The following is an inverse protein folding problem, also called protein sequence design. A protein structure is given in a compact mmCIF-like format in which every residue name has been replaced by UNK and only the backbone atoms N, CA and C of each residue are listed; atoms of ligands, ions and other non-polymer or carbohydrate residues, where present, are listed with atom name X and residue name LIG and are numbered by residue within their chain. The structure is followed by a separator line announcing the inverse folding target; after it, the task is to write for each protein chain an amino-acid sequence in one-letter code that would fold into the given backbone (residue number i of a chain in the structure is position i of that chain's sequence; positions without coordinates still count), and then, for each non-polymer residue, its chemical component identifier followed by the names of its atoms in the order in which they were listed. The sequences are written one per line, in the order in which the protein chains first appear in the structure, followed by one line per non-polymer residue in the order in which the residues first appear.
data_IF_184719119684
#
_entry.id   IF_184719119684
#
_cell.length_a   1.000
_cell.length_b   1.000
_cell.length_c   1.000
_cell.angle_alpha   90.00
_cell.angle_beta   90.00
_cell.angle_gamma   90.00
#
_symmetry.space_group_name_H-M   'P 1'
#
loop_
_entity.id
_entity.type
_entity.pdbx_description
1 polymer ?
#
# COMPACT_ATOMS: atom_id res chain seq x y z
N UNK A 1 -31.74 2.40 -7.53
CA UNK A 1 -30.76 3.53 -7.87
C UNK A 1 -30.44 3.63 -6.76
N UNK A 2 -29.25 2.69 -5.55
CA UNK A 2 -29.37 3.08 -4.15
C UNK A 2 -28.58 2.10 -3.41
N UNK A 3 -27.38 1.99 -4.40
CA UNK A 3 -26.17 0.99 -3.78
C UNK A 3 -24.98 2.31 -3.49
N UNK A 4 -25.02 3.16 -3.61
CA UNK A 4 -24.01 4.00 -3.49
C UNK A 4 -23.23 4.74 -2.50
N UNK A 5 -24.09 4.50 -1.59
CA UNK A 5 -23.80 5.23 0.06
C UNK A 5 -23.35 5.16 0.73
N UNK A 6 -23.13 3.50 1.13
CA UNK A 6 -22.33 2.81 2.35
C UNK A 6 -20.81 2.46 2.39
N UNK A 7 -20.87 2.06 0.73
CA UNK A 7 -18.96 1.89 0.40
C UNK A 7 -18.83 2.93 0.48
N UNK A 8 -19.25 4.53 0.03
CA UNK A 8 -18.99 5.39 -0.19
C UNK A 8 -18.41 5.84 1.53
N UNK A 9 -19.67 5.86 2.54
CA UNK A 9 -18.84 5.76 3.28
C UNK A 9 -17.74 5.40 4.40
N UNK A 10 -17.70 3.87 4.53
CA UNK A 10 -16.73 3.31 4.77
C UNK A 10 -15.49 3.38 4.20
N UNK A 11 -15.08 3.91 2.85
CA UNK A 11 -14.29 4.53 1.87
C UNK A 11 -13.78 5.55 2.65
N UNK A 12 -14.77 6.70 3.06
CA UNK A 12 -14.42 8.21 3.81
C UNK A 12 -13.47 7.27 5.53
N UNK A 13 -14.36 6.81 5.59
CA UNK A 13 -13.64 6.70 6.80
C UNK A 13 -12.59 5.64 7.08
N UNK A 14 -12.24 4.46 5.97
CA UNK A 14 -11.11 4.24 5.92
C UNK A 14 -9.64 4.82 5.23
N UNK A 15 -10.03 6.73 5.55
CA UNK A 15 -9.35 7.82 4.89
C UNK A 15 -9.09 7.57 3.25
N UNK A 16 -10.05 7.01 2.26
CA UNK A 16 -9.59 6.35 1.06
C UNK A 16 -10.28 7.89 0.07
N UNK A 17 -10.81 8.54 0.87
CA UNK A 17 -11.10 9.75 0.16
C UNK A 17 -10.37 10.65 -0.74
N UNK A 18 -8.79 10.78 -0.73
CA UNK A 18 -7.94 11.84 -0.77
C UNK A 18 -7.23 10.88 -1.56
N UNK A 19 -6.27 11.36 -2.78
CA UNK A 19 -5.25 10.59 -3.96
C UNK A 19 -3.72 11.15 -2.76
N UNK A 20 -4.13 12.16 -2.17
CA UNK A 20 -2.85 12.37 -1.15
C UNK A 20 -2.93 11.31 0.27
N UNK A 21 -3.80 10.84 0.33
CA UNK A 21 -3.56 9.86 1.82
C UNK A 21 -3.58 8.61 1.38
N UNK A 22 -3.76 8.17 -0.10
CA UNK A 22 -3.69 6.78 -0.45
C UNK A 22 -2.28 6.33 -0.29
N UNK A 23 -1.87 7.80 -1.30
CA UNK A 23 0.02 7.45 -1.25
C UNK A 23 0.42 7.48 0.40
N UNK A 24 0.05 8.46 0.90
CA UNK A 24 0.31 7.84 2.56
C UNK A 24 0.60 6.86 3.49
N UNK A 25 -0.77 6.40 2.98
CA UNK A 25 -0.71 5.29 3.53
C UNK A 25 0.07 3.98 2.83
N UNK A 26 0.50 4.57 1.63
CA UNK A 26 1.24 3.25 0.90
C UNK A 26 3.03 3.32 1.31
N UNK A 27 3.28 4.57 1.60
CA UNK A 27 4.45 5.02 2.20
C UNK A 27 4.93 4.42 4.26
N UNK A 28 3.59 4.41 4.94
CA UNK A 28 3.15 4.75 5.84
C UNK A 28 3.42 2.61 6.34
N UNK A 29 3.17 1.82 5.49
CA UNK A 29 2.86 0.30 4.81
C UNK A 29 4.30 -0.11 4.60
N UNK A 30 5.08 0.93 3.91
CA UNK A 30 6.83 0.94 3.14
C UNK A 30 7.18 0.60 4.68
N UNK A 31 7.39 2.17 5.33
CA UNK A 31 7.85 1.92 6.67
C UNK A 31 7.55 1.00 7.58
N UNK A 32 6.59 0.48 7.97
CA UNK A 32 6.00 -0.39 8.79
C UNK A 32 6.77 -1.97 8.19
N UNK A 33 6.82 -2.23 7.04
CA UNK A 33 7.67 -3.37 6.69
C UNK A 33 8.92 -3.31 6.86
N UNK A 34 9.61 -1.93 6.26
CA UNK A 34 10.73 -2.07 6.65
C UNK A 34 11.46 -1.58 8.36
N UNK A 35 10.30 -1.31 9.28
CA UNK A 35 10.99 -1.72 10.40
C UNK A 35 10.39 -2.86 11.30
N UNK A 36 9.19 -3.53 10.61
CA UNK A 36 9.20 -4.69 10.94
C UNK A 36 10.47 -6.20 10.72
N UNK A 37 11.10 -6.08 9.28
CA UNK A 37 11.82 -6.78 8.39
C UNK A 37 13.33 -6.47 9.50
N UNK A 38 13.41 -5.05 9.93
CA UNK A 38 14.55 -4.59 10.29
C UNK A 38 14.56 -5.46 11.97
N UNK A 39 13.27 -4.95 12.38
CA UNK A 39 13.73 -5.59 13.61
C UNK A 39 13.90 -7.13 13.80
N UNK A 40 13.39 -7.83 13.00
CA UNK A 40 13.43 -9.28 13.04
C UNK A 40 14.69 -9.51 12.75
N UNK A 41 15.41 -9.15 11.51
CA UNK A 41 16.43 -9.08 11.42
C UNK A 41 17.69 -8.78 12.17
N UNK A 42 17.77 -8.24 13.65
CA UNK A 42 18.52 -8.20 14.19
C UNK A 42 17.96 -8.78 15.45
N UNK A 43 16.82 -9.02 15.63
CA UNK A 43 16.28 -9.47 16.89
C UNK A 43 16.19 -11.07 16.87
N UNK A 44 15.60 -11.18 15.79
CA UNK A 44 15.23 -13.04 15.45
C UNK A 44 13.58 -13.22 16.55
N UNK A 45 12.62 -12.74 16.26
CA UNK A 45 11.92 -12.31 17.55
C UNK A 45 11.03 -13.06 16.83
N UNK A 46 10.68 -13.33 15.42
CA UNK A 46 9.20 -14.18 15.12
C UNK A 46 10.24 -15.32 14.30
N UNK A 47 9.03 -16.33 14.44
CA UNK A 47 8.92 -17.50 13.64
C UNK A 47 8.88 -17.37 12.09
N UNK A 48 9.45 -17.93 11.48
CA UNK A 48 9.47 -17.73 9.64
C UNK A 48 8.13 -17.67 9.22
N UNK A 49 6.98 -18.46 9.79
CA UNK A 49 5.84 -18.35 9.32
C UNK A 49 5.29 -16.77 9.72
N UNK A 50 5.31 -17.04 10.63
CA UNK A 50 5.15 -15.06 10.97
C UNK A 50 5.43 -14.04 10.47
N UNK A 51 6.80 -14.12 10.09
CA UNK A 51 8.00 -13.35 9.11
C UNK A 51 7.63 -12.82 7.58
N UNK A 52 6.69 -14.06 7.39
CA UNK A 52 6.35 -14.40 5.95
C UNK A 52 4.95 -13.93 5.94
N UNK A 53 3.46 -13.98 7.04
CA UNK A 53 2.76 -14.07 6.96
C UNK A 53 1.93 -12.49 7.19
N UNK A 54 2.87 -11.96 8.30
CA UNK A 54 3.01 -10.40 8.28
C UNK A 54 3.30 -9.78 6.66
N UNK A 55 4.29 -10.23 5.79
CA UNK A 55 4.67 -9.86 4.64
C UNK A 55 3.40 -9.60 3.80
N UNK A 56 2.98 -11.19 3.89
CA UNK A 56 1.79 -10.98 2.67
C UNK A 56 0.39 -10.28 2.82
N UNK A 57 -0.09 -9.74 4.37
CA UNK A 57 -0.55 -8.96 4.46
C UNK A 57 -0.42 -7.72 4.37
N UNK A 58 0.78 -6.99 4.33
CA UNK A 58 1.53 -5.96 4.36
C UNK A 58 1.34 -5.77 2.65
N UNK A 59 1.47 -6.61 1.97
CA UNK A 59 1.70 -6.49 -0.17
C UNK A 59 0.60 -6.85 -0.21
N UNK A 60 -0.89 -7.44 0.81
CA UNK A 60 -2.37 -7.25 -0.01
C UNK A 60 -2.85 -5.75 0.33
N UNK A 61 -2.15 -5.47 1.72
CA UNK A 61 -3.00 -4.08 1.75
C UNK A 61 -2.94 -2.53 0.69
N UNK A 62 -1.00 -3.43 0.75
CA UNK A 62 -0.47 -2.44 0.00
C UNK A 62 -0.91 -2.30 -1.41
N UNK A 63 -1.23 -3.90 -2.41
CA UNK A 63 -2.12 -3.75 -3.59
C UNK A 63 -3.26 -3.08 -3.36
N UNK A 64 -4.46 -3.47 -2.49
CA UNK A 64 -5.59 -2.43 -2.64
C UNK A 64 -5.18 -1.19 -2.47
N UNK A 65 -4.54 -0.53 -1.46
CA UNK A 65 -4.34 0.97 -1.83
C UNK A 65 -3.96 1.13 -2.70
N UNK A 66 -3.08 0.78 -3.80
CA UNK A 66 -2.73 1.24 -5.06
C UNK A 66 -4.22 1.07 -5.70
N UNK A 67 -5.03 0.16 -6.09
CA UNK A 67 -6.10 -0.48 -6.35
C UNK A 67 -7.04 1.38 -6.67
N UNK A 68 -7.22 1.53 -5.36
CA UNK A 68 -8.00 2.68 -4.43
C UNK A 68 -7.25 4.06 -4.82
N UNK A 69 -6.37 4.51 -5.16
CA UNK A 69 -5.54 5.35 -5.38
C UNK A 69 -5.62 5.22 -7.27
N UNK A 70 -5.46 4.32 -8.22
CA UNK A 70 -6.01 4.54 -8.98
C UNK A 70 -7.13 4.73 -9.22
N UNK A 71 -8.21 4.56 -8.86
CA UNK A 71 -9.42 4.50 -8.99
C UNK A 71 -10.00 6.27 -8.97
N UNK A 72 -9.65 6.33 -7.58
CA UNK A 72 -9.97 7.72 -6.90
C UNK A 72 -9.11 9.22 -7.76
N UNK A 73 -7.73 8.33 -8.44
CA UNK A 73 -6.94 9.02 -8.91
C UNK A 73 -7.49 9.66 -10.40
N UNK A 74 -7.67 8.19 -11.21
CA UNK A 74 -8.97 8.78 -12.72
C UNK A 74 -9.78 9.34 -12.52
N UNK A 75 -10.80 9.09 -11.34
CA UNK A 75 -12.09 9.74 -10.83
C UNK A 75 -11.79 11.68 -10.90
N UNK A 76 -10.75 11.48 -10.43
CA UNK A 76 -10.16 12.90 -10.15
C UNK A 76 -10.28 13.81 -11.19
N UNK A 77 -8.94 13.10 -12.50
CA UNK A 77 -8.31 13.42 -13.36
C UNK A 77 -9.85 13.71 -14.31
N UNK A 78 -10.84 12.95 -14.06
CA UNK A 78 -12.42 12.70 -15.11
C UNK A 78 -13.10 13.64 -14.43
N UNK A 79 -13.12 14.40 -12.90
CA UNK A 79 -14.49 15.07 -12.71
C UNK A 79 -13.57 16.45 -12.61
N UNK A 80 -12.35 16.79 -12.48
CA UNK A 80 -11.54 18.18 -12.33
C UNK A 80 -10.39 18.31 -13.36
N UNK A 81 -10.30 17.99 -14.71
CA UNK A 81 -9.51 17.84 -16.02
C UNK A 81 -8.18 17.75 -14.98
N UNK A 82 -8.09 17.26 -13.69
CA UNK A 82 -6.94 17.18 -13.36
C UNK A 82 -5.45 16.27 -14.11
N UNK A 83 -4.31 16.92 -14.15
CA UNK A 83 -3.03 15.80 -14.85
C UNK A 83 -2.90 14.55 -14.52
N UNK A 84 -3.12 13.97 -15.59
CA UNK A 84 -3.10 12.18 -15.63
C UNK A 84 -1.66 11.96 -14.96
N UNK A 85 -0.65 12.62 -15.09
CA UNK A 85 0.99 12.30 -14.57
C UNK A 85 1.16 12.29 -13.43
N UNK A 86 0.39 12.77 -12.49
CA UNK A 86 0.29 12.80 -11.10
C UNK A 86 -0.65 11.32 -10.61
N UNK A 87 -1.28 10.80 -11.25
CA UNK A 87 -1.73 9.52 -10.86
C UNK A 87 -0.70 8.17 -11.32
N UNK A 88 0.26 8.69 -12.49
CA UNK A 88 1.04 7.92 -12.91
C UNK A 88 2.32 7.87 -12.23
N UNK A 89 2.83 8.94 -11.65
CA UNK A 89 3.95 8.78 -11.06
C UNK A 89 3.34 8.34 -9.69
N UNK A 90 1.97 9.00 -9.07
CA UNK A 90 1.87 8.11 -7.49
C UNK A 90 1.65 6.11 -7.91
N UNK A 91 1.32 5.75 -8.92
CA UNK A 91 1.67 4.36 -9.37
C UNK A 91 2.89 4.09 -9.44
N UNK A 92 3.82 4.62 -10.34
CA UNK A 92 4.95 4.13 -10.55
C UNK A 92 5.63 3.90 -8.87
N UNK A 93 5.50 5.09 -8.34
CA UNK A 93 6.24 4.85 -6.29
C UNK A 93 5.81 3.83 -6.15
N UNK A 94 3.76 3.47 -6.27
CA UNK A 94 3.76 2.49 -4.83
C UNK A 94 3.96 1.49 -5.60
N UNK A 95 4.03 0.51 -6.74
CA UNK A 95 4.66 -0.08 -7.67
C UNK A 95 5.88 -0.76 -6.96
N UNK A 96 7.18 0.14 -7.62
CA UNK A 96 8.18 0.00 -6.33
C UNK A 96 8.35 0.30 -5.31
N UNK A 97 7.88 0.30 -4.11
CA UNK A 97 7.31 -0.12 -3.10
C UNK A 97 7.24 -1.08 -2.66
N UNK A 98 6.26 -1.99 -3.38
CA UNK A 98 5.59 -3.12 -3.11
C UNK A 98 6.74 -4.17 -4.09
N UNK A 99 7.80 -3.40 -5.06
CA UNK A 99 9.06 -4.48 -5.52
C UNK A 99 9.68 -4.45 -4.82
N UNK A 100 10.10 -3.63 -3.35
CA UNK A 100 10.76 -3.15 -2.50
C UNK A 100 10.80 -4.02 -1.53
N UNK A 101 9.56 -4.31 -1.07
CA UNK A 101 8.65 -5.18 -0.43
C UNK A 101 9.18 -6.59 -0.05
N UNK A 102 9.01 -6.83 -1.43
CA UNK A 102 9.21 -8.51 -2.12
C UNK A 102 10.94 -8.73 -1.51
N UNK A 103 11.60 -7.74 -2.23
CA UNK A 103 12.96 -7.97 -2.70
C UNK A 103 13.67 -7.91 -1.26
N UNK A 104 12.77 -7.23 -0.11
CA UNK A 104 13.64 -7.29 1.23
C UNK A 104 13.25 -8.43 2.08
N UNK A 105 11.81 -8.82 1.78
CA UNK A 105 11.65 -10.25 2.10
C UNK A 105 12.66 -11.01 2.00
N UNK A 106 12.82 -11.24 0.48
CA UNK A 106 14.14 -12.39 0.22
C UNK A 106 15.43 -12.14 0.34
N UNK A 107 15.40 -11.09 0.72
CA UNK A 107 16.91 -11.13 1.62
C UNK A 107 17.27 -11.44 2.77
N UNK A 108 15.79 -11.51 3.76
CA UNK A 108 15.97 -11.35 5.10
C UNK A 108 15.64 -13.28 4.93
N UNK A 109 15.02 -13.85 4.10
CA UNK A 109 14.71 -15.10 3.76
C UNK A 109 15.71 -15.58 3.66
N UNK A 110 16.67 -15.11 2.70
CA UNK A 110 17.93 -15.72 2.22
C UNK A 110 19.26 -15.64 3.56
N UNK A 111 19.31 -14.93 4.35
CA UNK A 111 19.69 -14.86 5.64
C UNK A 111 19.12 -15.71 6.83
N UNK A 112 18.61 -15.86 7.01
CA UNK A 112 17.66 -16.77 8.21
C UNK A 112 18.14 -18.71 7.95
#
# INVERSE_FOLDING_TARGET
MATGTTTAKLLRGLGLNSTNRSIFMLVLVWLLNVAWLGINYFWRIASLQVLVGVQILLLVYGAMALVAYVYWGLKQVREQDAPYSGVLVGVIVAITLLYFNVNLLQYVLALF
#
